data_IF_524765723362
#
_entry.id   IF_524765723362
#
_cell.length_a   1.000
_cell.length_b   1.000
_cell.length_c   1.000
_cell.angle_alpha   90.00
_cell.angle_beta   90.00
_cell.angle_gamma   90.00
#
_symmetry.space_group_name_H-M   'P 1'
#
loop_
_entity.id
_entity.type
_entity.pdbx_description
1 polymer ?
#
# COMPACT_ATOMS: atom_id res chain seq x y z
N UNK A 1 -57.80 13.41 -10.95
CA UNK A 1 -56.91 12.19 -10.01
C UNK A 1 -55.43 12.20 -11.04
N UNK A 2 -55.23 12.62 -11.77
CA UNK A 2 -53.49 12.73 -12.61
C UNK A 2 -52.57 13.63 -12.20
N UNK A 3 -52.80 14.30 -11.24
CA UNK A 3 -51.71 15.29 -10.47
C UNK A 3 -50.90 15.03 -9.33
N UNK A 4 -50.49 13.69 -8.91
CA UNK A 4 -49.87 13.38 -7.70
C UNK A 4 -48.64 12.33 -8.36
N UNK A 5 -48.80 11.91 -9.30
CA UNK A 5 -47.72 11.31 -9.83
C UNK A 5 -46.19 12.03 -10.01
N UNK A 6 -46.17 13.37 -10.48
CA UNK A 6 -45.28 13.86 -11.05
C UNK A 6 -43.94 14.87 -9.75
N UNK A 7 -45.04 14.39 -8.47
CA UNK A 7 -44.02 14.84 -7.15
C UNK A 7 -43.23 13.62 -6.77
N UNK A 8 -43.64 12.85 -6.87
CA UNK A 8 -42.73 11.67 -6.56
C UNK A 8 -41.04 10.99 -7.65
N UNK A 9 -41.21 11.88 -8.59
CA UNK A 9 -40.19 11.74 -9.95
C UNK A 9 -39.36 12.54 -9.52
N UNK A 10 -39.32 13.57 -8.91
CA UNK A 10 -38.51 14.63 -8.51
C UNK A 10 -37.05 13.80 -7.03
N UNK A 11 -38.03 13.57 -6.45
CA UNK A 11 -37.30 13.57 -5.01
C UNK A 11 -36.47 12.03 -5.64
N UNK A 12 -37.19 11.09 -6.25
CA UNK A 12 -36.00 9.58 -6.76
C UNK A 12 -34.67 10.55 -7.56
N UNK A 13 -34.70 11.23 -8.13
CA UNK A 13 -33.86 11.37 -8.85
C UNK A 13 -32.87 12.82 -8.05
N UNK A 14 -33.23 13.36 -7.13
CA UNK A 14 -31.82 14.16 -6.23
C UNK A 14 -31.44 13.09 -4.80
N UNK A 15 -32.86 11.97 -4.80
CA UNK A 15 -32.05 10.78 -4.12
C UNK A 15 -30.47 10.31 -4.69
N UNK A 16 -30.43 9.68 -5.84
CA UNK A 16 -29.45 9.14 -6.69
C UNK A 16 -28.41 10.10 -6.82
N UNK A 17 -28.33 11.27 -7.31
CA UNK A 17 -27.45 12.33 -7.27
C UNK A 17 -26.74 12.33 -6.14
N UNK A 18 -27.22 12.43 -5.14
CA UNK A 18 -26.15 12.25 -3.64
C UNK A 18 -25.54 10.84 -3.51
N UNK A 19 -26.01 9.93 -3.74
CA UNK A 19 -24.91 8.48 -3.51
C UNK A 19 -23.64 8.54 -4.38
N UNK A 20 -23.95 8.99 -5.64
CA UNK A 20 -22.80 9.54 -6.59
C UNK A 20 -21.25 9.67 -6.42
N UNK A 21 -21.55 10.54 -5.37
CA UNK A 21 -20.53 11.72 -4.69
C UNK A 21 -19.88 11.02 -3.65
N UNK A 22 -20.78 10.12 -2.76
CA UNK A 22 -19.53 9.14 -2.00
C UNK A 22 -18.82 8.22 -2.58
N UNK A 23 -18.81 7.48 -3.75
CA UNK A 23 -17.89 6.46 -4.23
C UNK A 23 -16.45 7.07 -4.49
N UNK A 24 -16.70 8.73 -5.01
CA UNK A 24 -15.10 9.38 -5.13
C UNK A 24 -14.59 9.43 -3.86
N UNK A 25 -14.85 9.59 -2.67
CA UNK A 25 -14.08 9.55 -1.43
C UNK A 25 -13.26 8.28 -1.07
N UNK A 26 -13.60 7.06 -1.95
CA UNK A 26 -13.00 5.76 -1.40
C UNK A 26 -12.09 5.76 -2.00
N UNK A 27 -10.72 5.96 -1.12
CA UNK A 27 -9.19 4.81 -1.87
C UNK A 27 -8.45 6.07 -2.31
N UNK A 28 -8.13 7.20 -1.72
CA UNK A 28 -6.75 7.77 -2.51
C UNK A 28 -5.55 7.22 -1.60
N UNK A 29 -4.84 6.22 -2.68
CA UNK A 29 -3.77 5.61 -2.13
C UNK A 29 -2.78 6.49 -2.42
N UNK A 30 -2.02 6.60 -0.66
CA UNK A 30 -2.07 5.74 0.38
C UNK A 30 -2.77 6.35 1.28
N UNK A 31 -3.38 6.26 1.97
CA UNK A 31 -3.93 6.52 2.89
C UNK A 31 -4.06 6.56 4.19
N UNK A 32 -2.84 5.82 4.54
CA UNK A 32 -2.69 5.51 5.32
C UNK A 32 -0.69 4.82 5.42
N UNK A 33 -0.13 4.60 6.62
CA UNK A 33 1.74 4.63 6.37
C UNK A 33 2.17 2.92 5.59
N UNK A 34 2.65 3.03 4.75
CA UNK A 34 3.20 1.98 3.84
C UNK A 34 4.36 1.40 4.95
N UNK A 35 4.15 0.02 5.15
CA UNK A 35 4.88 -0.78 5.57
C UNK A 35 6.32 -1.34 4.73
N UNK A 36 7.89 -0.67 4.77
CA UNK A 36 8.76 -1.12 3.79
C UNK A 36 9.39 -2.16 4.70
N UNK A 37 9.20 -3.45 4.39
CA UNK A 37 10.10 -4.66 4.69
C UNK A 37 11.27 -4.74 3.88
N UNK A 38 12.33 -4.62 4.84
CA UNK A 38 14.01 -4.58 4.72
C UNK A 38 14.53 -5.92 4.98
N UNK A 39 15.21 -7.40 4.34
CA UNK A 39 15.22 -8.43 4.59
C UNK A 39 16.86 -8.50 5.42
N UNK A 40 16.87 -7.33 6.28
CA UNK A 40 18.64 -7.34 6.29
C UNK A 40 18.76 -6.95 7.69
N UNK A 41 19.50 -7.20 8.26
CA UNK A 41 19.77 -5.94 9.89
C UNK A 41 20.20 -4.51 9.48
N UNK A 42 19.76 -4.15 10.88
CA UNK A 42 19.92 -2.51 10.43
C UNK A 42 20.97 -1.93 10.21
N UNK A 43 21.43 -0.44 9.53
CA UNK A 43 23.02 -0.08 9.53
C UNK A 43 23.32 -0.42 8.24
N UNK A 44 23.09 -1.58 7.41
CA UNK A 44 23.70 -2.13 6.44
C UNK A 44 23.14 -1.36 5.00
N UNK A 45 24.28 -1.52 4.08
CA UNK A 45 23.80 -0.82 2.88
C UNK A 45 22.53 -0.49 2.44
N UNK A 46 21.62 -1.75 2.06
CA UNK A 46 20.50 -1.57 1.78
C UNK A 46 19.51 -1.45 2.89
N UNK A 47 19.72 -1.12 4.37
CA UNK A 47 19.31 -0.48 4.97
C UNK A 47 19.14 1.27 4.77
N UNK A 48 20.17 0.62 4.55
CA UNK A 48 20.53 2.61 5.01
C UNK A 48 20.10 3.23 3.37
N UNK A 49 19.79 3.23 2.16
CA UNK A 49 19.06 3.27 1.31
C UNK A 49 17.99 2.73 1.24
N UNK A 50 16.85 1.80 2.20
CA UNK A 50 15.94 1.65 2.35
C UNK A 50 15.09 3.44 3.11
N UNK A 51 16.13 3.46 4.14
CA UNK A 51 15.52 4.75 4.97
C UNK A 51 15.33 6.29 3.76
N UNK A 52 16.81 6.43 3.32
CA UNK A 52 16.74 7.75 2.30
C UNK A 52 15.53 7.58 1.23
N UNK A 53 15.40 6.45 0.21
CA UNK A 53 14.35 6.48 -0.57
C UNK A 53 12.94 6.58 0.39
N UNK A 54 12.55 5.48 1.14
CA UNK A 54 11.62 5.99 2.18
C UNK A 54 10.93 7.48 2.39
N UNK A 55 12.02 8.19 3.04
CA UNK A 55 11.61 9.33 3.58
C UNK A 55 11.45 10.40 2.26
N UNK A 56 12.23 10.16 1.00
CA UNK A 56 11.87 11.02 0.01
C UNK A 56 10.22 10.48 -0.40
N UNK A 57 10.27 9.47 -0.48
CA UNK A 57 9.01 9.07 -0.72
C UNK A 57 7.59 9.46 -0.09
N UNK A 58 8.07 9.61 1.59
CA UNK A 58 7.06 9.84 2.39
C UNK A 58 6.80 11.35 2.13
N UNK A 59 7.90 12.23 1.67
CA UNK A 59 7.39 13.66 1.43
C UNK A 59 6.56 13.89 0.14
N UNK A 60 6.72 13.06 -1.00
CA UNK A 60 5.84 12.85 -2.07
C UNK A 60 4.54 12.89 -2.17
N UNK A 61 4.22 11.62 -1.18
CA UNK A 61 2.97 10.91 -1.32
C UNK A 61 2.62 11.09 -0.10
N UNK A 62 2.72 12.16 0.56
CA UNK A 62 1.87 12.55 2.18
C UNK A 62 2.03 11.09 3.23
N UNK A 63 2.44 10.18 3.22
CA UNK A 63 2.40 9.06 3.78
C UNK A 63 3.73 8.71 4.65
N UNK A 64 3.29 8.29 5.77
CA UNK A 64 5.16 7.83 6.73
C UNK A 64 4.83 5.94 5.87
N UNK A 65 6.84 6.12 5.37
CA UNK A 65 6.83 4.42 4.88
C UNK A 65 7.75 4.26 6.43
N UNK A 66 7.19 3.27 6.77
CA UNK A 66 7.77 2.53 7.70
C UNK A 66 9.01 1.07 7.49
N UNK A 67 10.16 1.45 8.15
CA UNK A 67 10.86 0.56 7.78
C UNK A 67 10.87 -0.60 9.04
N UNK A 68 10.74 -2.05 8.18
CA UNK A 68 10.57 -2.47 9.33
C UNK A 68 12.26 -3.74 9.20
N UNK A 69 12.53 -3.95 9.68
CA UNK A 69 13.73 -5.04 9.58
C UNK A 69 13.54 -6.29 9.36
N UNK A 70 13.70 -7.76 9.06
CA UNK A 70 12.83 -8.66 8.87
C UNK A 70 14.02 -9.77 8.39
N UNK A 71 15.22 -9.60 9.23
CA UNK A 71 16.56 -10.56 8.34
C UNK A 71 16.04 -12.39 8.95
N UNK A 72 17.05 -12.70 8.45
CA UNK A 72 16.95 -14.35 8.58
C UNK A 72 16.85 -15.17 7.24
N UNK A 73 17.04 -16.53 7.69
CA UNK A 73 16.62 -17.39 6.38
C UNK A 73 17.23 -16.96 4.88
N UNK A 74 18.93 -16.20 4.96
CA UNK A 74 19.35 -15.85 3.53
C UNK A 74 18.43 -14.76 3.12
N UNK A 75 17.31 -13.90 3.74
CA UNK A 75 16.20 -12.78 3.19
C UNK A 75 15.31 -13.82 3.16
N UNK A 76 15.14 -14.85 3.03
CA UNK A 76 13.58 -15.23 2.24
C UNK A 76 12.94 -15.45 3.85
N UNK A 77 13.11 -14.78 4.90
CA UNK A 77 12.04 -14.50 5.89
C UNK A 77 10.98 -13.39 5.23
N UNK A 78 11.84 -12.51 4.90
CA UNK A 78 11.51 -10.92 4.74
C UNK A 78 10.49 -11.49 3.65
N UNK A 79 11.23 -11.72 2.58
CA UNK A 79 10.45 -11.86 0.96
C UNK A 79 9.15 -12.57 1.45
N UNK A 80 8.88 -13.89 1.98
CA UNK A 80 8.00 -14.60 2.77
C UNK A 80 6.85 -13.76 3.23
N UNK A 81 7.15 -12.70 4.12
CA UNK A 81 6.29 -12.42 4.74
C UNK A 81 5.64 -11.03 3.90
N UNK A 82 6.22 -10.86 2.87
CA UNK A 82 6.09 -9.72 1.77
C UNK A 82 4.95 -10.63 0.97
N UNK A 83 5.12 -11.29 0.48
CA UNK A 83 4.82 -12.36 -0.65
C UNK A 83 3.52 -13.21 0.47
N UNK A 84 3.08 -12.73 1.52
CA UNK A 84 1.84 -13.66 2.39
C UNK A 84 1.22 -12.51 2.76
N UNK A 85 1.52 -11.32 2.49
CA UNK A 85 1.07 -10.24 2.92
C UNK A 85 -0.52 -9.50 2.08
N UNK A 86 -1.50 -8.76 2.24
CA UNK A 86 -2.26 -8.31 1.75
C UNK A 86 -1.83 -7.21 0.28
N UNK A 87 -2.34 -7.92 -0.90
CA UNK A 87 -2.09 -7.25 -1.72
C UNK A 87 -2.30 -5.70 -2.50
N UNK A 88 -2.18 -5.20 -1.22
CA UNK A 88 -3.10 -3.91 -0.97
C UNK A 88 -1.87 -2.48 -1.32
N UNK A 89 -1.02 -2.81 -1.68
CA UNK A 89 0.46 -1.67 -1.62
C UNK A 89 0.88 -0.97 -0.76
N UNK A 90 0.00 -1.73 0.62
CA UNK A 90 0.98 -1.30 2.29
C UNK A 90 1.79 -1.97 2.65
N UNK A 91 2.27 -2.78 2.18
CA UNK A 91 3.21 -3.95 2.58
C UNK A 91 4.43 -4.16 1.26
N UNK A 92 5.27 -3.67 1.50
CA UNK A 92 6.43 -3.64 0.42
C UNK A 92 7.49 -3.55 0.82
N UNK A 93 8.48 -4.84 -0.38
CA UNK A 93 9.34 -5.21 -0.39
C UNK A 93 11.16 -4.60 -0.57
N UNK A 94 11.71 -4.12 0.50
CA UNK A 94 12.97 -2.91 0.09
C UNK A 94 14.32 -4.18 0.03
N UNK A 95 14.54 -4.86 -1.34
CA UNK A 95 15.62 -5.76 -1.20
C UNK A 95 16.76 -5.64 -2.40
N UNK A 96 17.70 -6.60 -2.61
CA UNK A 96 18.83 -6.44 -3.75
C UNK A 96 18.84 -7.72 -4.15
N UNK A 97 19.73 -8.09 -5.38
CA UNK A 97 19.39 -8.99 -5.90
C UNK A 97 19.20 -10.46 -5.51
N UNK A 98 20.90 -10.31 -4.61
CA UNK A 98 20.58 -11.83 -3.92
C UNK A 98 19.42 -12.23 -3.36
N UNK A 99 18.02 -11.64 -3.05
CA UNK A 99 17.43 -12.39 -2.57
C UNK A 99 16.00 -13.20 -3.85
N UNK A 100 16.43 -12.92 -4.78
CA UNK A 100 15.55 -13.32 -6.00
C UNK A 100 16.41 -14.72 -6.85
N UNK A 101 17.85 -13.67 -6.95
CA UNK A 101 18.58 -14.40 -8.02
C UNK A 101 19.72 -15.52 -7.15
N UNK A 102 20.21 -15.00 -6.12
CA UNK A 102 21.15 -16.04 -5.50
C UNK A 102 20.67 -17.32 -4.85
N UNK A 103 19.69 -16.73 -4.14
CA UNK A 103 18.58 -17.56 -3.47
C UNK A 103 18.42 -18.52 -3.69
N UNK A 104 17.64 -18.65 -5.00
CA UNK A 104 16.82 -19.71 -5.39
C UNK A 104 18.20 -20.49 -6.32
N UNK A 105 19.29 -20.21 -6.53
CA UNK A 105 20.22 -21.14 -7.16
C UNK A 105 21.17 -22.15 -5.70
N UNK A 106 21.31 -21.13 -4.83
CA UNK A 106 22.24 -21.82 -4.03
C UNK A 106 21.34 -22.30 -2.89
N UNK A 107 19.91 -22.68 -2.80
CA UNK A 107 19.25 -23.58 -1.69
C UNK A 107 18.74 -24.70 -3.19
#
# INVERSE_FOLDING_TARGET
MRKWSARWAGWCAIACLTLSFQALAQNAYPSKPIRVVVPFAPGGATDIMARVVSKRLSEIMGQTLVIDNKPGGNTALGAELVAKAPADGYTLLFTNDATFVLNPILS
#
